data_IF_022106428204
#
_entry.id   IF_022106428204
#
_cell.length_a   1.000
_cell.length_b   1.000
_cell.length_c   1.000
_cell.angle_alpha   90.00
_cell.angle_beta   90.00
_cell.angle_gamma   90.00
#
_symmetry.space_group_name_H-M   'P 1'
#
loop_
_entity.id
_entity.type
_entity.pdbx_description
1 polymer ?
#
# COMPACT_ATOMS: atom_id res chain seq x y z
N UNK A 1 6.27 -0.03 -7.80
CA UNK A 1 6.67 -1.27 -7.24
C UNK A 1 7.87 -1.31 -6.66
N UNK A 2 7.82 -2.24 -5.39
CA UNK A 2 9.42 -2.16 -4.47
C UNK A 2 10.23 -2.87 -4.79
N UNK A 3 11.61 -2.54 -4.07
CA UNK A 3 12.80 -3.23 -4.48
C UNK A 3 12.71 -3.84 -2.97
N UNK A 4 13.37 -5.21 -2.54
CA UNK A 4 14.06 -6.08 -1.92
C UNK A 4 15.40 -6.00 -1.63
N UNK A 5 16.03 -5.13 -0.36
CA UNK A 5 17.36 -5.40 -0.15
C UNK A 5 17.83 -6.70 -0.31
N UNK A 6 18.85 -7.09 -0.94
CA UNK A 6 19.85 -8.52 -0.76
C UNK A 6 20.77 -7.92 0.02
N UNK A 7 21.07 -8.40 1.77
CA UNK A 7 21.91 -8.25 2.23
C UNK A 7 23.05 -8.80 2.19
N UNK A 8 23.18 -9.77 1.53
CA UNK A 8 24.34 -10.65 1.33
C UNK A 8 25.40 -10.19 -0.09
N UNK A 9 24.74 -9.30 -0.29
CA UNK A 9 25.00 -8.75 -1.70
C UNK A 9 25.45 -7.25 -1.96
N UNK A 10 24.96 -6.63 -0.66
CA UNK A 10 25.20 -5.01 0.00
C UNK A 10 26.44 -5.17 0.79
N UNK A 11 27.22 -3.79 0.75
CA UNK A 11 28.52 -3.46 1.34
C UNK A 11 28.38 -2.26 2.23
N UNK A 12 28.98 -2.41 3.18
CA UNK A 12 29.78 -0.90 4.05
C UNK A 12 30.29 -0.14 3.24
N UNK A 13 30.01 1.05 3.18
CA UNK A 13 30.84 2.42 2.45
C UNK A 13 31.81 3.04 3.63
N UNK A 14 32.12 2.19 4.30
CA UNK A 14 32.93 2.76 5.01
C UNK A 14 34.16 3.10 5.21
N UNK A 15 34.69 2.39 4.21
CA UNK A 15 36.67 1.94 3.78
C UNK A 15 36.81 3.51 2.64
N UNK A 16 35.29 4.12 2.47
CA UNK A 16 35.65 4.92 1.40
C UNK A 16 35.20 6.10 1.75
N UNK A 17 34.86 6.27 3.04
CA UNK A 17 34.88 7.77 4.13
C UNK A 17 33.36 8.10 4.12
N UNK A 18 32.20 7.06 3.82
CA UNK A 18 31.37 7.10 4.58
C UNK A 18 30.85 6.16 5.10
N UNK A 19 30.70 6.41 6.33
CA UNK A 19 30.63 5.53 7.75
C UNK A 19 29.35 5.89 8.07
N UNK A 20 28.48 4.51 8.43
CA UNK A 20 26.85 4.93 8.28
C UNK A 20 26.23 4.42 6.84
N UNK A 21 27.05 4.66 5.65
CA UNK A 21 26.26 4.37 4.93
C UNK A 21 26.70 2.92 4.23
N UNK A 22 25.71 2.45 3.13
CA UNK A 22 25.68 1.08 2.46
C UNK A 22 25.68 1.63 1.33
N UNK A 23 26.11 0.74 0.19
CA UNK A 23 25.50 0.38 -1.06
C UNK A 23 24.74 -0.62 -0.69
N UNK A 24 23.65 -0.67 -0.75
CA UNK A 24 21.86 -2.03 -0.94
C UNK A 24 21.79 -1.96 -2.17
N UNK A 25 22.10 -3.54 -2.39
CA UNK A 25 21.55 -3.67 -3.49
C UNK A 25 20.06 -4.40 -3.31
N UNK A 26 19.58 -3.69 -4.52
CA UNK A 26 18.29 -3.61 -4.24
C UNK A 26 17.46 -5.09 -5.53
N UNK A 27 17.01 -5.73 -5.63
CA UNK A 27 16.22 -6.74 -6.58
C UNK A 27 14.72 -6.00 -6.65
N UNK A 28 14.08 -5.95 -8.14
CA UNK A 28 13.11 -5.39 -8.29
C UNK A 28 12.02 -6.35 -8.62
N UNK A 29 11.06 -6.12 -8.70
CA UNK A 29 9.89 -7.32 -8.61
C UNK A 29 9.91 -8.51 -10.32
N UNK A 30 10.60 -7.34 -10.95
CA UNK A 30 10.94 -8.10 -12.98
C UNK A 30 12.20 -9.00 -12.62
N UNK A 31 13.24 -9.12 -11.62
CA UNK A 31 14.79 -9.35 -11.31
C UNK A 31 15.99 -8.88 -11.42
N UNK A 32 15.70 -7.28 -12.10
CA UNK A 32 16.49 -7.01 -12.50
C UNK A 32 17.00 -5.93 -10.76
N UNK A 33 18.49 -5.89 -10.66
CA UNK A 33 19.29 -5.16 -9.47
C UNK A 33 19.51 -3.88 -9.83
N UNK A 34 19.15 -3.13 -9.09
CA UNK A 34 19.75 -1.08 -8.67
C UNK A 34 20.31 -1.50 -7.26
N UNK A 35 20.85 -0.93 -7.42
CA UNK A 35 21.91 -0.35 -6.21
C UNK A 35 21.58 1.40 -5.58
N UNK A 36 21.73 0.87 -4.00
CA UNK A 36 20.99 2.66 -3.28
C UNK A 36 21.89 2.80 -2.40
N UNK A 37 22.64 3.84 -2.38
CA UNK A 37 23.40 4.42 -1.37
C UNK A 37 21.62 4.81 -0.09
N UNK A 38 22.19 4.23 0.88
CA UNK A 38 21.19 4.18 2.37
C UNK A 38 22.23 4.14 3.45
N UNK A 39 21.47 5.42 4.11
CA UNK A 39 21.84 5.42 5.42
C UNK A 39 21.38 3.91 6.50
N UNK A 40 21.94 3.83 6.91
CA UNK A 40 21.81 2.53 7.86
C UNK A 40 20.82 2.60 8.73
N UNK A 41 20.86 3.93 9.86
CA UNK A 41 20.12 4.57 10.58
C UNK A 41 18.71 4.87 10.31
N UNK A 42 18.69 4.98 9.10
CA UNK A 42 17.32 5.49 8.37
C UNK A 42 16.43 4.05 7.84
N UNK A 43 17.23 2.98 7.89
CA UNK A 43 16.73 1.47 7.35
C UNK A 43 15.79 1.05 8.33
N UNK A 44 15.26 1.28 8.27
CA UNK A 44 14.22 0.33 9.19
C UNK A 44 13.06 1.70 9.99
N UNK A 45 13.37 2.83 9.99
CA UNK A 45 12.45 3.60 10.29
C UNK A 45 11.48 4.21 9.80
N UNK A 46 10.29 4.84 10.40
CA UNK A 46 8.76 5.01 9.87
C UNK A 46 8.91 5.74 8.65
N UNK A 47 9.78 6.74 8.55
CA UNK A 47 9.72 7.78 7.06
C UNK A 47 10.90 7.21 6.30
N UNK A 48 10.81 6.35 6.10
CA UNK A 48 11.64 5.34 4.46
C UNK A 48 11.38 6.63 3.31
N UNK A 49 12.06 7.52 2.88
CA UNK A 49 12.39 8.17 1.71
C UNK A 49 13.78 7.49 1.38
N UNK A 50 14.03 5.93 1.37
CA UNK A 50 14.71 5.36 0.31
C UNK A 50 13.85 4.35 -0.48
N UNK A 51 14.04 4.17 -1.68
CA UNK A 51 13.27 3.05 -2.37
C UNK A 51 12.03 4.23 -2.92
N UNK A 52 11.46 4.11 -4.52
CA UNK A 52 10.82 5.02 -5.33
C UNK A 52 9.30 5.06 -4.68
N UNK A 53 9.26 5.79 -3.55
CA UNK A 53 8.15 6.03 -2.60
C UNK A 53 7.01 6.64 -3.58
N UNK A 54 7.55 7.23 -4.59
CA UNK A 54 6.27 8.11 -5.38
C UNK A 54 5.28 6.79 -6.34
N UNK A 55 6.10 5.85 -6.44
CA UNK A 55 5.55 4.98 -7.37
C UNK A 55 5.03 3.73 -6.69
N UNK A 56 5.03 3.84 -5.89
CA UNK A 56 4.12 2.64 -4.98
C UNK A 56 2.90 3.51 -4.00
N UNK A 57 2.24 3.49 -5.31
CA UNK A 57 0.98 4.23 -4.91
C UNK A 57 -0.08 3.43 -3.65
N UNK A 58 0.52 1.86 -3.22
CA UNK A 58 -0.48 1.29 -2.40
C UNK A 58 0.18 2.15 -0.95
N UNK A 59 1.06 2.51 -0.96
CA UNK A 59 2.33 2.59 -0.03
C UNK A 59 2.12 4.44 0.68
N UNK A 60 1.67 5.01 -0.30
CA UNK A 60 1.31 6.68 0.12
C UNK A 60 0.01 6.46 1.28
N UNK A 61 0.53 7.26 2.30
CA UNK A 61 -0.21 7.60 3.63
C UNK A 61 -0.54 9.44 3.47
N UNK A 62 -1.91 9.87 2.80
CA UNK A 62 -1.97 10.85 2.25
C UNK A 62 -4.18 10.32 1.87
N UNK A 63 -4.24 11.71 1.15
CA UNK A 63 -5.73 11.32 0.78
C UNK A 63 -5.69 10.73 -0.33
N UNK A 64 -6.31 10.26 -0.67
CA UNK A 64 -6.47 9.56 -1.71
C UNK A 64 -6.49 10.33 -3.25
N UNK A 65 -5.57 9.95 -4.20
CA UNK A 65 -5.38 10.82 -5.31
C UNK A 65 -6.73 10.74 -6.17
N UNK A 66 -6.97 12.04 -6.80
CA UNK A 66 -8.36 12.75 -6.89
C UNK A 66 -8.56 11.92 -8.20
N UNK A 67 -7.89 11.16 -9.27
CA UNK A 67 -8.14 10.17 -10.15
C UNK A 67 -8.89 8.58 -9.49
N UNK A 68 -8.16 7.93 -8.29
CA UNK A 68 -9.34 6.79 -8.04
C UNK A 68 -10.33 7.24 -7.15
N UNK A 69 -10.57 8.30 -6.81
CA UNK A 69 -11.62 8.83 -5.77
C UNK A 69 -12.81 8.71 -6.95
N UNK A 70 -12.10 9.70 -7.92
CA UNK A 70 -13.39 9.71 -9.73
C UNK A 70 -13.66 8.83 -9.73
N UNK A 71 -13.12 7.42 -9.79
CA UNK A 71 -13.09 6.03 -10.25
C UNK A 71 -14.32 5.38 -9.50
N UNK A 72 -13.78 5.64 -8.00
CA UNK A 72 -15.06 4.94 -6.85
C UNK A 72 -16.19 5.77 -6.80
N UNK A 73 -16.13 7.06 -7.40
CA UNK A 73 -17.53 7.61 -7.05
C UNK A 73 -18.04 6.93 -8.58
N UNK A 74 -17.45 7.22 -9.61
CA UNK A 74 -18.70 6.46 -10.76
C UNK A 74 -18.52 5.19 -10.65
N UNK A 75 -18.36 4.07 -9.72
CA UNK A 75 -18.50 2.60 -9.81
C UNK A 75 -19.69 2.69 -8.75
N UNK A 76 -19.70 3.42 -7.51
CA UNK A 76 -20.58 3.63 -6.28
C UNK A 76 -22.30 4.44 -7.20
N UNK A 77 -22.02 5.34 -7.80
CA UNK A 77 -23.19 5.83 -8.53
C UNK A 77 -23.83 4.97 -9.44
N UNK A 78 -22.93 4.03 -10.21
CA UNK A 78 -23.60 2.84 -11.15
C UNK A 78 -24.58 1.89 -10.58
N UNK A 79 -23.64 1.52 -9.32
CA UNK A 79 -23.79 0.00 -9.20
C UNK A 79 -24.51 0.67 -7.94
N UNK A 80 -24.20 1.57 -7.20
CA UNK A 80 -25.33 2.03 -5.80
C UNK A 80 -24.47 1.04 -4.78
N UNK A 81 -24.55 2.06 -3.73
CA UNK A 81 -23.91 1.11 -2.38
C UNK A 81 -24.62 -0.16 -1.99
N UNK A 82 -23.96 -1.29 -1.06
CA UNK A 82 -24.52 -2.42 -0.69
C UNK A 82 -24.01 -2.65 0.49
N UNK A 83 -24.60 -2.96 0.82
CA UNK A 83 -25.09 -3.76 2.73
C UNK A 83 -23.65 -4.33 2.92
N UNK A 84 -22.97 -5.66 1.84
CA UNK A 84 -21.88 -5.90 2.99
C UNK A 84 -21.79 -6.53 3.84
N UNK A 85 -22.34 -6.35 5.20
CA UNK A 85 -23.23 -7.45 6.26
C UNK A 85 -22.96 -9.17 5.70
N UNK A 86 -22.35 -10.00 6.54
CA UNK A 86 -22.40 -11.72 6.50
C UNK A 86 -23.54 -11.84 6.23
N UNK A 87 -23.86 -12.61 5.54
CA UNK A 87 -25.50 -13.38 5.50
C UNK A 87 -25.41 -14.43 6.51
N UNK A 88 -26.34 -15.13 7.02
CA UNK A 88 -26.51 -16.37 7.55
C UNK A 88 -25.45 -17.46 7.30
N UNK A 89 -25.70 -17.57 5.90
CA UNK A 89 -24.35 -18.75 5.57
C UNK A 89 -23.07 -18.24 5.17
N UNK A 90 -22.63 -16.78 5.78
CA UNK A 90 -21.76 -16.58 5.57
C UNK A 90 -20.78 -15.94 4.38
N UNK A 91 -22.33 -15.53 2.96
CA UNK A 91 -21.49 -14.91 2.35
C UNK A 91 -21.80 -13.28 2.60
N UNK A 92 -21.35 -12.40 1.50
CA UNK A 92 -21.56 -11.18 1.81
C UNK A 92 -23.01 -10.60 1.12
N UNK A 93 -23.38 -9.78 2.19
CA UNK A 93 -24.80 -9.48 2.18
C UNK A 93 -25.06 -8.14 0.30
N UNK A 94 -25.57 -8.69 -0.58
CA UNK A 94 -25.42 -7.64 -1.82
C UNK A 94 -27.23 -6.90 -2.10
N UNK A 95 -27.69 -6.57 -0.78
CA UNK A 95 -29.19 -6.11 -1.07
C UNK A 95 -28.61 -4.27 -1.24
N UNK A 96 -29.09 -3.47 -2.03
CA UNK A 96 -28.68 -1.98 -2.37
C UNK A 96 -28.92 -1.06 -1.06
N UNK A 97 -28.24 -0.24 -0.97
CA UNK A 97 -28.31 0.85 0.38
C UNK A 97 -28.05 2.31 0.02
N UNK A 98 -28.33 2.92 0.48
CA UNK A 98 -28.97 4.83 0.53
C UNK A 98 -27.38 5.54 0.50
N UNK A 99 -26.73 4.82 2.01
CA UNK A 99 -25.23 5.42 1.96
C UNK A 99 -24.36 4.27 2.44
N UNK A 100 -22.79 4.55 1.92
CA UNK A 100 -21.88 3.92 2.09
C UNK A 100 -22.01 3.53 3.70
N UNK A 101 -21.45 2.52 4.12
CA UNK A 101 -21.68 1.52 5.15
C UNK A 101 -22.60 1.55 6.07
N UNK A 102 -24.27 1.75 5.31
CA UNK A 102 -25.70 1.41 6.07
C UNK A 102 -25.67 -0.21 5.79
N UNK A 103 -26.61 -0.47 6.74
CA UNK A 103 -27.22 -1.81 6.80
C UNK A 103 -28.05 -1.83 6.09
N UNK A 104 -28.46 -2.85 5.23
CA UNK A 104 -30.17 -3.47 4.51
C UNK A 104 -31.23 -3.50 5.19
N UNK A 105 -32.23 -3.47 4.98
CA UNK A 105 -33.00 -3.61 6.17
C UNK A 105 -33.15 -4.72 7.14
N UNK A 106 -32.76 -5.72 6.01
CA UNK A 106 -32.79 -6.96 7.10
C UNK A 106 -31.04 -7.16 8.06
N UNK A 107 -30.86 -6.44 8.13
CA UNK A 107 -29.24 -6.31 9.00
C UNK A 107 -29.49 -5.40 9.76
N UNK A 108 -30.43 -4.00 10.47
CA UNK A 108 -30.36 -3.05 10.52
C UNK A 108 -30.20 -3.37 12.11
N UNK A 109 -30.00 -4.81 12.71
CA UNK A 109 -29.95 -5.02 13.89
C UNK A 109 -29.22 -6.01 14.18
N UNK A 110 -28.46 -6.17 13.04
CA UNK A 110 -27.57 -7.26 13.41
C UNK A 110 -25.78 -6.80 13.22
N UNK A 111 -25.11 -6.78 13.99
CA UNK A 111 -23.74 -6.48 13.68
C UNK A 111 -23.06 -6.96 12.79
#
# INVERSE_FOLDING_TARGET
>A
MGALIDHERSTCLCDVGLPGYWLATCVKPDGDTVLWLVDRDELGGDNRCCGYGDDVAHEQLGPLPFEYAQRIAALDRRRGYRCGRRTRSGTVCRMRVTRPGDACEWHRGTP
#
